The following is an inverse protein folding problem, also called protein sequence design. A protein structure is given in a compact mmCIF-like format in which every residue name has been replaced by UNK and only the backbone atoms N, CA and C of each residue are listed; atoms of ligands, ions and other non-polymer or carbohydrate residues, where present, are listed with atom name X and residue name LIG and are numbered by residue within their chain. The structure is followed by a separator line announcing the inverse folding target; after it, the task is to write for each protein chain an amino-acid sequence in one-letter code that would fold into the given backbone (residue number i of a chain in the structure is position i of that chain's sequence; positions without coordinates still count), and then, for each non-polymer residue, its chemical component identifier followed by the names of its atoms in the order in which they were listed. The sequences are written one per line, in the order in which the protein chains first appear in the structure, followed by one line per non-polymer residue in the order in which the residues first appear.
data_IF_548788337390
#
_entry.id   IF_548788337390
#
_cell.length_a   1.000
_cell.length_b   1.000
_cell.length_c   1.000
_cell.angle_alpha   90.00
_cell.angle_beta   90.00
_cell.angle_gamma   90.00
#
_symmetry.space_group_name_H-M   'P 1'
#
loop_
_entity.id
_entity.type
_entity.pdbx_description
1 polymer ?
#
# COMPACT_ATOMS: atom_id res chain seq x y z
N UNK A 1 17.26 -22.25 4.71
CA UNK A 1 15.96 -22.82 4.70
C UNK A 1 15.67 -24.35 4.64
N UNK A 2 14.42 -24.71 5.20
CA UNK A 2 13.92 -26.63 5.31
C UNK A 2 13.76 -27.08 3.63
N UNK A 3 13.95 -28.21 3.32
CA UNK A 3 13.50 -28.85 2.23
C UNK A 3 12.60 -28.41 1.63
N UNK A 4 11.44 -28.39 2.34
CA UNK A 4 10.19 -28.12 2.35
C UNK A 4 9.82 -26.82 1.88
N UNK A 5 10.05 -26.09 2.43
CA UNK A 5 10.21 -24.13 2.41
C UNK A 5 10.68 -24.14 0.82
N UNK A 6 11.72 -24.47 0.55
CA UNK A 6 12.66 -24.15 -0.60
C UNK A 6 12.04 -24.86 -1.73
N UNK A 7 11.26 -26.12 -1.76
CA UNK A 7 10.37 -26.59 -2.84
C UNK A 7 8.90 -25.83 -2.80
N UNK A 8 8.64 -24.97 -1.91
CA UNK A 8 6.88 -24.17 -1.97
C UNK A 8 7.93 -22.53 -2.84
N UNK A 9 9.14 -22.59 -2.17
CA UNK A 9 9.45 -21.46 -2.94
C UNK A 9 9.70 -21.67 -4.26
N UNK A 10 10.41 -22.94 -4.79
CA UNK A 10 10.29 -23.42 -6.72
C UNK A 10 9.16 -22.68 -7.28
N UNK A 11 7.63 -23.57 -6.72
CA UNK A 11 6.73 -23.98 -6.95
C UNK A 11 6.03 -22.56 -6.70
N UNK A 12 5.57 -21.38 -6.28
CA UNK A 12 5.73 -20.74 -5.86
C UNK A 12 6.19 -19.41 -7.18
N UNK A 13 7.47 -19.53 -6.96
CA UNK A 13 8.03 -18.29 -8.57
C UNK A 13 7.53 -19.22 -9.56
N UNK A 14 7.19 -20.79 -9.99
CA UNK A 14 6.75 -20.96 -11.35
C UNK A 14 5.02 -20.23 -11.78
N UNK A 15 4.31 -20.04 -10.39
CA UNK A 15 3.07 -19.60 -10.83
C UNK A 15 3.25 -18.17 -12.15
N UNK A 16 2.24 -17.68 -12.79
CA UNK A 16 1.46 -16.00 -13.01
C UNK A 16 1.71 -15.23 -11.82
N UNK A 17 2.39 -13.94 -12.91
CA UNK A 17 2.65 -12.93 -11.67
C UNK A 17 1.28 -12.57 -10.61
N UNK A 18 0.30 -12.56 -10.97
CA UNK A 18 -0.68 -12.18 -10.26
C UNK A 18 -1.60 -13.66 -9.08
N UNK A 19 -1.28 -14.48 -9.60
CA UNK A 19 -0.95 -15.75 -8.75
C UNK A 19 -0.11 -15.58 -7.69
N UNK A 20 1.27 -15.54 -8.19
CA UNK A 20 2.27 -14.99 -7.00
C UNK A 20 2.17 -14.01 -5.86
N UNK A 21 1.50 -12.43 -6.84
CA UNK A 21 0.90 -11.41 -6.10
C UNK A 21 -0.08 -12.01 -5.05
N UNK A 22 -0.89 -12.71 -5.20
CA UNK A 22 -2.06 -13.25 -4.56
C UNK A 22 -1.47 -13.71 -3.15
N UNK A 23 -0.49 -14.75 -3.57
CA UNK A 23 -0.14 -15.73 -2.72
C UNK A 23 0.60 -15.05 -1.65
N UNK A 24 1.82 -13.88 -1.91
CA UNK A 24 2.59 -13.00 -1.21
C UNK A 24 1.98 -12.60 0.03
N UNK A 25 0.87 -11.68 -0.66
CA UNK A 25 -0.58 -10.93 0.11
C UNK A 25 -1.15 -11.64 1.12
N UNK A 26 -1.16 -13.36 0.99
CA UNK A 26 -1.85 -14.03 1.35
C UNK A 26 -0.99 -14.55 2.88
N UNK A 27 0.11 -14.64 2.31
CA UNK A 27 1.24 -14.99 3.47
C UNK A 27 1.42 -13.82 4.61
N UNK A 28 2.02 -12.17 3.81
CA UNK A 28 1.66 -10.93 4.75
C UNK A 28 1.07 -10.85 5.55
N UNK A 29 -0.08 -11.52 5.23
CA UNK A 29 -1.96 -10.86 6.24
C UNK A 29 -1.91 -11.78 7.54
N UNK A 30 -0.90 -12.72 7.19
CA UNK A 30 -0.64 -13.84 8.75
C UNK A 30 0.63 -13.13 8.96
N UNK A 31 0.88 -11.79 9.52
CA UNK A 31 1.94 -11.01 10.29
C UNK A 31 1.20 -10.08 10.83
N UNK A 32 1.25 -10.26 12.11
CA UNK A 32 0.98 -9.47 13.30
C UNK A 32 1.33 -8.50 12.84
N UNK A 33 0.59 -6.94 12.64
CA UNK A 33 0.78 -5.42 12.25
C UNK A 33 1.65 -5.63 13.53
N UNK A 34 2.48 -4.51 13.28
CA UNK A 34 3.57 -4.04 14.16
C UNK A 34 2.96 -2.92 14.79
N UNK A 35 2.46 -2.98 15.80
CA UNK A 35 2.17 -2.21 16.44
C UNK A 35 2.64 -0.85 16.52
N UNK A 36 3.72 -0.62 16.93
CA UNK A 36 4.59 0.49 16.87
C UNK A 36 4.17 1.80 15.48
N UNK A 37 4.24 0.54 14.46
CA UNK A 37 4.16 1.39 13.38
C UNK A 37 2.53 1.57 13.33
N UNK A 38 1.51 1.16 13.30
CA UNK A 38 0.45 1.83 13.51
C UNK A 38 -0.24 2.61 14.55
N UNK A 39 0.33 2.74 15.72
CA UNK A 39 0.50 3.60 16.57
C UNK A 39 1.09 5.03 15.91
N UNK A 40 2.25 4.90 16.00
CA UNK A 40 3.08 6.03 14.92
C UNK A 40 2.24 6.54 13.36
N UNK A 41 1.42 5.77 13.05
CA UNK A 41 0.37 6.36 11.74
C UNK A 41 -0.25 7.03 12.57
N UNK A 42 -1.02 6.07 13.53
CA UNK A 42 -2.44 7.40 13.98
C UNK A 42 -1.94 8.91 14.57
N UNK A 43 -0.75 8.84 15.20
CA UNK A 43 -0.12 9.83 15.39
C UNK A 43 -0.38 10.81 14.38
N UNK A 44 0.28 11.07 13.21
CA UNK A 44 0.46 11.35 12.42
C UNK A 44 -0.82 11.67 11.59
N UNK A 45 -1.88 10.86 11.72
CA UNK A 45 -2.76 11.08 10.90
C UNK A 45 -3.62 12.15 11.83
N UNK A 46 -3.73 11.81 12.91
CA UNK A 46 -4.11 13.28 14.15
C UNK A 46 -3.64 14.55 13.90
N UNK A 47 -2.47 14.53 13.74
CA UNK A 47 -1.45 15.79 13.78
C UNK A 47 -1.78 16.30 12.43
N UNK A 48 -1.90 15.80 11.31
CA UNK A 48 -2.07 15.94 9.84
C UNK A 48 -3.32 16.80 9.76
N UNK A 49 -4.29 16.22 10.05
CA UNK A 49 -5.72 16.52 10.27
C UNK A 49 -6.31 17.88 11.26
N UNK A 50 -5.12 17.72 12.41
CA UNK A 50 -5.11 19.37 13.33
C UNK A 50 -4.19 20.24 12.64
N UNK A 51 -3.17 20.13 12.09
CA UNK A 51 -2.63 21.13 10.97
C UNK A 51 -3.63 21.40 9.72
N UNK A 52 -4.28 20.74 9.48
CA UNK A 52 -5.75 20.95 8.02
C UNK A 52 -6.85 21.69 8.64
N UNK A 53 -7.14 21.33 9.91
CA UNK A 53 -8.35 22.34 10.64
C UNK A 53 -7.56 23.87 10.97
N UNK A 54 -6.38 23.91 11.41
CA UNK A 54 -5.73 24.90 11.72
C UNK A 54 -5.24 25.86 10.51
N UNK A 55 -5.90 25.35 9.53
CA UNK A 55 -4.91 26.01 8.05
C UNK A 55 -3.40 26.46 7.84
N UNK A 56 -2.53 25.40 8.49
CA UNK A 56 -1.26 25.34 8.62
C UNK A 56 -1.04 24.69 7.09
N UNK A 57 -1.83 23.41 7.18
CA UNK A 57 -1.45 22.26 5.77
C UNK A 57 -1.59 23.47 4.31
N UNK A 58 -0.75 23.22 3.54
CA UNK A 58 -1.06 23.65 1.96
C UNK A 58 -1.69 22.44 1.14
N UNK A 59 -3.10 22.92 1.02
CA UNK A 59 -3.52 22.16 -0.03
C UNK A 59 -4.00 22.85 -1.12
N UNK A 60 -4.57 22.21 -1.93
CA UNK A 60 -4.87 22.40 -3.59
C UNK A 60 -6.05 22.05 -3.60
N UNK A 61 -6.77 22.78 -4.54
CA UNK A 61 -8.42 22.56 -4.87
C UNK A 61 -8.45 21.33 -5.30
N UNK A 62 -9.65 21.02 -4.87
CA UNK A 62 -10.11 19.42 -5.34
C UNK A 62 -10.37 19.07 -6.84
N UNK A 63 -10.82 20.45 -7.67
CA UNK A 63 -10.87 19.77 -9.16
C UNK A 63 -9.62 20.04 -9.71
N UNK A 64 -8.00 20.39 -9.33
CA UNK A 64 -6.85 20.10 -9.64
C UNK A 64 -6.25 19.07 -9.09
N UNK A 65 -6.67 18.48 -7.83
CA UNK A 65 -6.22 17.37 -7.96
C UNK A 65 -7.17 16.33 -8.89
N UNK A 66 -8.91 16.38 -8.32
CA UNK A 66 -8.86 15.65 -9.72
C UNK A 66 -8.68 14.84 -10.75
N UNK A 67 -8.63 16.03 -11.36
CA UNK A 67 -7.86 16.02 -12.90
C UNK A 67 -6.43 15.18 -12.97
N UNK A 68 -5.74 15.48 -12.02
CA UNK A 68 -4.46 15.14 -11.72
C UNK A 68 -4.82 13.52 -12.20
N UNK A 69 -5.43 13.09 -10.97
CA UNK A 69 -5.50 11.49 -10.38
C UNK A 69 -6.32 10.61 -11.56
N UNK A 70 -6.89 11.50 -12.34
CA UNK A 70 -8.07 11.08 -13.69
C UNK A 70 -6.39 10.44 -14.74
N UNK A 71 -5.62 11.79 -15.04
CA UNK A 71 -4.73 11.43 -15.52
C UNK A 71 -4.06 10.51 -15.62
N UNK A 72 -3.88 10.28 -14.07
CA UNK A 72 -2.60 9.00 -13.59
C UNK A 72 -2.94 7.81 -14.01
N UNK A 73 -4.35 7.79 -13.92
CA UNK A 73 -5.50 6.16 -13.58
C UNK A 73 -4.94 5.92 -15.35
N UNK A 74 -5.59 6.76 -16.08
CA UNK A 74 -5.65 6.77 -17.73
C UNK A 74 -4.86 6.39 -18.33
N UNK A 75 -3.14 6.98 -17.84
CA UNK A 75 -1.70 6.45 -18.15
C UNK A 75 -1.56 4.74 -17.53
N UNK A 76 -1.81 4.44 -16.79
CA UNK A 76 -1.95 3.09 -15.84
C UNK A 76 -2.27 1.94 -17.02
N UNK A 77 -3.48 2.67 -17.17
CA UNK A 77 -4.66 1.50 -17.87
C UNK A 77 -3.92 1.81 -19.53
N UNK A 78 -3.06 2.14 -19.88
CA UNK A 78 -2.68 2.67 -21.30
C UNK A 78 -0.71 1.75 -21.47
N UNK A 79 -0.69 1.24 -20.17
CA UNK A 79 0.73 0.74 -20.16
C UNK A 79 0.45 -1.26 -19.79
#
# INVERSE_FOLDING_TARGET
MSPEVSDLLKRALALPVDERAALANTLLSLETPNQSVEEAWDEEVTRRMEDLKAGKAVTVPWEQLHRELLAMVNERKAR
#
